data_IF_618963862843
#
_entry.id   IF_618963862843
#
_cell.length_a   1.000
_cell.length_b   1.000
_cell.length_c   1.000
_cell.angle_alpha   90.00
_cell.angle_beta   90.00
_cell.angle_gamma   90.00
#
_symmetry.space_group_name_H-M   'P 1'
#
loop_
_entity.id
_entity.type
_entity.pdbx_description
1 polymer ?
#
# COMPACT_ATOMS: atom_id res chain seq x y z
N UNK A 1 2.56 9.34 22.58
CA UNK A 1 1.34 9.87 22.35
C UNK A 1 1.56 9.83 20.56
N UNK A 2 1.30 8.94 19.79
CA UNK A 2 1.43 8.60 18.12
C UNK A 2 0.90 10.04 17.87
N UNK A 3 1.35 10.78 17.02
CA UNK A 3 0.58 11.56 16.14
C UNK A 3 -0.18 11.34 15.47
N UNK A 4 -1.57 11.60 15.96
CA UNK A 4 -2.51 11.15 14.25
C UNK A 4 -2.63 12.44 13.54
N UNK A 5 -1.95 11.78 12.19
CA UNK A 5 -1.84 12.91 11.16
C UNK A 5 -3.09 13.28 10.79
N UNK A 6 -3.90 14.11 11.05
CA UNK A 6 -4.78 14.31 10.08
C UNK A 6 -5.00 14.74 8.48
N UNK A 7 -5.73 13.70 8.37
CA UNK A 7 -6.11 14.07 6.57
C UNK A 7 -6.50 15.39 6.13
N UNK A 8 -7.36 15.65 7.24
CA UNK A 8 -8.10 16.77 6.99
C UNK A 8 -8.39 18.07 7.87
N UNK A 9 -8.70 19.31 7.83
CA UNK A 9 -8.82 20.25 8.69
C UNK A 9 -9.70 19.74 9.45
N UNK A 10 -10.79 19.04 9.73
CA UNK A 10 -11.73 18.80 10.24
C UNK A 10 -11.01 17.33 11.22
N UNK A 11 -10.12 16.96 11.37
CA UNK A 11 -9.48 16.04 12.49
C UNK A 11 -9.76 14.18 11.89
N UNK A 12 -10.09 14.77 10.14
CA UNK A 12 -10.35 13.17 9.95
C UNK A 12 -9.20 12.53 10.01
N UNK A 13 -8.72 11.28 10.02
CA UNK A 13 -7.61 10.61 10.08
C UNK A 13 -7.65 8.76 9.66
N UNK A 14 -6.76 8.10 9.20
CA UNK A 14 -7.16 6.81 9.09
C UNK A 14 -8.15 5.99 9.44
N UNK A 15 -7.97 5.92 10.69
CA UNK A 15 -9.15 4.61 11.58
C UNK A 15 -10.52 5.54 11.20
N UNK A 16 -11.19 6.83 11.23
CA UNK A 16 -12.16 7.12 10.46
C UNK A 16 -13.08 6.68 9.33
N UNK A 17 -11.74 6.87 8.17
CA UNK A 17 -12.07 6.13 6.96
C UNK A 17 -11.85 4.56 7.16
N UNK A 18 -11.22 3.63 7.78
CA UNK A 18 -11.30 2.77 8.33
C UNK A 18 -12.98 1.96 8.71
N UNK A 19 -13.25 2.81 9.90
CA UNK A 19 -14.81 2.76 10.49
C UNK A 19 -15.43 2.44 9.33
N UNK A 20 -16.02 3.64 8.46
CA UNK A 20 -16.43 4.19 7.55
C UNK A 20 -16.30 3.10 6.43
N UNK A 21 -15.85 2.59 6.03
CA UNK A 21 -15.30 1.45 4.99
C UNK A 21 -15.92 0.40 5.83
N UNK A 22 -15.30 -0.38 6.81
CA UNK A 22 -16.29 -1.08 7.71
C UNK A 22 -18.16 -0.56 7.92
N UNK A 23 -18.12 0.13 8.03
CA UNK A 23 -19.95 0.01 8.30
C UNK A 23 -20.27 0.32 6.53
N UNK A 24 -19.71 0.58 5.90
CA UNK A 24 -20.15 0.33 4.72
C UNK A 24 -20.11 -0.81 4.13
N UNK A 25 -19.42 -1.79 4.46
CA UNK A 25 -19.05 -3.23 4.31
C UNK A 25 -20.62 -3.99 4.76
N UNK A 26 -20.75 -3.58 5.87
CA UNK A 26 -21.78 -4.27 6.65
C UNK A 26 -23.43 -4.04 6.29
N UNK A 27 -23.14 -3.10 5.03
CA UNK A 27 -24.42 -2.62 4.45
C UNK A 27 -25.01 -1.29 5.19
N UNK A 28 -23.47 -0.47 5.90
CA UNK A 28 -24.61 0.88 5.91
C UNK A 28 -24.99 1.78 5.31
N UNK A 29 -25.64 2.97 5.37
CA UNK A 29 -25.72 3.85 4.22
C UNK A 29 -24.58 5.09 4.51
N UNK A 30 -23.29 5.12 4.62
CA UNK A 30 -22.38 5.23 4.38
C UNK A 30 -21.88 6.73 3.57
N UNK A 31 -21.75 8.00 3.40
CA UNK A 31 -21.84 8.37 2.37
C UNK A 31 -19.90 9.24 1.91
N UNK A 32 -19.05 9.38 1.27
CA UNK A 32 -18.19 10.68 1.37
C UNK A 32 -18.33 11.75 1.01
N UNK A 33 -18.29 12.89 1.93
CA UNK A 33 -18.67 14.16 2.06
C UNK A 33 -17.35 15.10 1.35
N UNK A 34 -17.20 16.26 0.83
CA UNK A 34 -15.85 17.08 0.76
C UNK A 34 -15.18 17.16 2.23
N UNK A 35 -15.75 17.38 3.54
CA UNK A 35 -14.98 17.20 4.80
C UNK A 35 -14.67 15.96 5.43
N UNK A 36 -15.36 14.98 4.69
CA UNK A 36 -14.91 13.31 5.12
C UNK A 36 -15.90 12.31 4.88
N UNK A 37 -16.65 11.89 6.17
CA UNK A 37 -17.79 10.87 6.30
C UNK A 37 -18.86 11.24 6.73
N UNK A 38 -19.95 10.86 6.04
CA UNK A 38 -21.73 11.26 6.68
C UNK A 38 -22.04 9.71 6.49
N UNK A 39 -22.81 9.74 8.03
CA UNK A 39 -23.85 7.97 8.04
C UNK A 39 -24.64 8.06 8.98
N UNK A 40 -25.12 7.62 9.40
CA UNK A 40 -26.22 7.03 10.56
C UNK A 40 -25.38 7.34 11.63
N UNK A 41 -26.12 8.07 12.47
CA UNK A 41 -25.71 8.36 14.05
C UNK A 41 -25.03 7.69 15.09
N UNK A 42 -25.30 6.65 15.09
CA UNK A 42 -24.52 5.31 15.06
C UNK A 42 -22.98 5.37 14.57
N UNK A 43 -22.49 5.72 14.04
CA UNK A 43 -21.29 5.92 13.30
C UNK A 43 -20.67 6.67 13.84
N UNK A 44 -21.03 7.98 14.46
CA UNK A 44 -20.49 9.10 15.20
C UNK A 44 -20.06 8.34 16.70
N UNK A 45 -21.00 7.32 16.98
CA UNK A 45 -20.93 6.65 18.20
C UNK A 45 -19.91 5.51 18.44
N UNK A 46 -20.41 5.23 17.20
CA UNK A 46 -18.70 3.94 16.71
C UNK A 46 -17.25 4.46 16.97
N UNK A 47 -17.21 5.91 16.34
CA UNK A 47 -15.57 6.55 16.45
C UNK A 47 -15.77 6.86 17.93
N UNK A 48 -16.04 7.49 18.56
CA UNK A 48 -16.17 7.53 19.97
C UNK A 48 -15.80 6.15 21.06
N UNK A 49 -16.41 5.07 20.36
CA UNK A 49 -16.17 3.88 21.21
C UNK A 49 -14.88 3.42 20.76
N UNK A 50 -14.00 3.53 19.10
CA UNK A 50 -12.90 3.29 18.87
C UNK A 50 -11.65 4.38 19.41
N UNK A 51 -12.42 5.34 20.39
CA UNK A 51 -11.49 6.36 20.44
C UNK A 51 -10.74 7.33 19.72
N UNK A 52 -11.76 7.37 18.08
CA UNK A 52 -11.49 7.82 17.19
C UNK A 52 -12.36 9.69 17.50
N UNK A 53 -11.75 11.08 16.65
CA UNK A 53 -12.50 11.87 16.69
C UNK A 53 -13.79 12.07 15.94
N UNK A 54 -15.22 11.57 16.37
CA UNK A 54 -16.30 11.30 15.75
C UNK A 54 -16.60 12.58 15.59
N UNK A 55 -16.25 14.44 15.84
CA UNK A 55 -16.06 15.35 14.98
C UNK A 55 -15.46 15.25 13.90
N UNK A 56 -14.89 14.37 13.18
CA UNK A 56 -15.13 13.88 11.70
C UNK A 56 -15.69 13.31 10.73
N UNK A 57 -17.10 13.01 11.74
CA UNK A 57 -18.10 12.31 11.06
C UNK A 57 -19.76 13.20 11.10
N UNK A 58 -20.00 13.78 9.93
CA UNK A 58 -21.20 14.74 9.59
C UNK A 58 -22.35 13.41 9.83
N UNK A 59 -23.80 14.39 10.07
CA UNK A 59 -24.65 13.41 10.32
C UNK A 59 -25.35 13.15 8.99
N UNK A 60 -26.14 11.97 9.20
CA UNK A 60 -26.65 11.75 7.17
C UNK A 60 -26.92 13.09 6.74
N UNK A 61 -28.01 13.57 7.76
CA UNK A 61 -28.35 15.07 6.74
C UNK A 61 -27.62 16.12 5.73
N UNK A 62 -26.53 15.85 6.01
CA UNK A 62 -25.87 16.56 5.68
C UNK A 62 -24.96 15.83 3.80
N UNK A 63 -25.66 14.90 3.90
CA UNK A 63 -25.19 13.85 2.52
C UNK A 63 -25.24 14.96 1.31
N UNK A 64 -24.60 14.98 0.39
CA UNK A 64 -24.64 16.07 -0.97
C UNK A 64 -25.77 15.49 -1.73
N UNK A 65 -27.10 16.15 -1.46
CA UNK A 65 -28.13 15.73 -2.65
C UNK A 65 -28.81 14.62 -2.83
N UNK A 66 -30.21 14.56 -3.01
CA UNK A 66 -30.95 12.98 -2.99
C UNK A 66 -30.32 11.87 -4.11
N UNK A 67 -29.27 12.46 -5.35
CA UNK A 67 -28.99 10.85 -5.97
C UNK A 67 -27.18 10.31 -5.84
N UNK A 68 -26.92 10.45 -4.77
CA UNK A 68 -25.06 9.62 -4.68
C UNK A 68 -25.76 8.31 -3.61
N UNK A 69 -25.63 7.07 -4.49
CA UNK A 69 -26.06 5.57 -3.69
C UNK A 69 -24.65 6.11 -2.42
N UNK A 70 -25.17 5.12 -1.67
CA UNK A 70 -23.90 5.01 -0.88
C UNK A 70 -22.79 4.34 -0.82
N UNK A 71 -21.63 4.86 -0.37
CA UNK A 71 -20.20 3.97 -0.22
C UNK A 71 -20.55 2.92 -0.76
N UNK A 72 -19.99 2.17 -2.03
CA UNK A 72 -20.00 0.96 -1.78
C UNK A 72 -18.17 0.24 -1.61
N UNK A 73 -17.70 -0.79 -0.32
CA UNK A 73 -16.53 -1.13 -0.72
C UNK A 73 -16.41 -2.03 -2.11
N UNK A 74 -14.91 -1.59 -2.76
CA UNK A 74 -14.78 -2.13 -3.75
C UNK A 74 -14.46 -3.76 -3.34
N UNK A 75 -14.54 -4.40 -4.67
CA UNK A 75 -13.67 -6.38 -4.98
C UNK A 75 -12.78 -5.52 -5.38
N UNK A 76 -11.64 -5.38 -4.52
CA UNK A 76 -10.29 -5.55 -5.30
C UNK A 76 -9.46 -6.87 -5.19
N UNK A 77 -8.56 -6.99 -6.82
CA UNK A 77 -7.58 -7.82 -7.21
C UNK A 77 -6.39 -7.34 -7.06
N UNK A 78 -5.76 -8.06 -6.01
CA UNK A 78 -4.53 -7.69 -5.77
C UNK A 78 -3.76 -8.96 -6.20
N UNK A 79 -2.71 -8.15 -7.56
CA UNK A 79 -1.82 -9.29 -7.98
C UNK A 79 -1.11 -9.63 -7.36
N UNK A 80 -0.19 -11.04 -7.15
CA UNK A 80 0.35 -11.46 -6.42
C UNK A 80 1.12 -13.14 -7.17
N UNK A 81 1.26 -12.66 -8.29
CA UNK A 81 2.00 -14.17 -9.48
C UNK A 81 3.35 -14.28 -8.73
N UNK A 82 4.01 -15.10 -9.68
CA UNK A 82 4.80 -15.66 -9.36
C UNK A 82 6.05 -14.82 -9.52
N UNK A 83 6.12 -13.66 -10.89
CA UNK A 83 6.63 -12.61 -11.05
C UNK A 83 6.98 -11.75 -9.83
N UNK A 84 5.82 -11.77 -8.87
CA UNK A 84 5.78 -10.63 -7.72
C UNK A 84 5.84 -11.43 -6.35
N UNK A 85 7.92 -11.07 -6.28
CA UNK A 85 7.94 -11.67 -4.76
C UNK A 85 7.49 -10.73 -3.64
N UNK A 86 6.93 -11.15 -2.41
CA UNK A 86 7.56 -10.42 -1.54
C UNK A 86 8.51 -9.70 -0.97
N UNK A 87 8.51 -8.50 -0.58
CA UNK A 87 7.44 -7.70 0.03
C UNK A 87 7.01 -7.00 -1.03
N UNK A 88 6.84 -7.33 -2.22
CA UNK A 88 6.61 -5.65 -3.22
C UNK A 88 4.57 -5.85 -2.93
N UNK A 89 3.96 -7.32 -3.30
CA UNK A 89 2.44 -7.00 -3.20
C UNK A 89 2.00 -6.76 -1.57
N UNK A 90 3.07 -7.39 -0.65
CA UNK A 90 2.77 -7.72 0.75
C UNK A 90 2.55 -5.70 1.01
N UNK A 91 3.41 -5.25 0.95
CA UNK A 91 2.88 -3.63 1.04
C UNK A 91 1.58 -3.03 0.68
N UNK A 92 1.07 -3.32 -0.88
CA UNK A 92 -0.22 -3.15 -1.14
C UNK A 92 -1.41 -3.61 0.10
N UNK A 93 -1.24 -4.91 0.17
CA UNK A 93 -2.16 -5.63 1.25
C UNK A 93 -2.15 -5.15 3.27
N UNK A 94 -0.93 -4.51 2.85
CA UNK A 94 -0.71 -3.20 4.11
C UNK A 94 -1.69 -2.00 4.16
N UNK A 95 -1.04 -1.51 2.44
CA UNK A 95 -2.17 -0.23 2.33
C UNK A 95 -3.46 -0.91 2.83
N UNK A 96 -4.03 -1.78 1.78
CA UNK A 96 -5.29 -1.68 1.92
C UNK A 96 -6.14 -2.19 3.14
N UNK A 97 -5.24 -3.35 3.18
CA UNK A 97 -5.69 -3.66 5.53
C UNK A 97 -5.58 -1.88 6.05
N UNK A 98 -4.99 -1.55 6.03
CA UNK A 98 -4.62 -0.31 6.79
C UNK A 98 -5.60 0.85 6.58
N UNK A 99 -6.46 0.65 4.94
CA UNK A 99 -7.62 1.25 5.16
C UNK A 99 -9.27 0.84 5.07
N UNK A 100 -8.62 -0.62 5.47
CA UNK A 100 -10.01 -1.16 5.73
C UNK A 100 -10.55 -1.63 4.59
N UNK A 101 -9.83 -1.87 3.50
CA UNK A 101 -10.33 -2.37 2.21
C UNK A 101 -9.74 -3.93 2.19
N UNK A 102 -10.85 -5.09 2.13
CA UNK A 102 -10.75 -6.62 2.04
C UNK A 102 -10.21 -6.40 0.39
N UNK A 103 -8.99 -7.64 -0.16
CA UNK A 103 -8.75 -7.79 -1.45
C UNK A 103 -9.07 -9.10 -1.75
N UNK A 104 -8.64 -9.96 -2.60
CA UNK A 104 -8.56 -11.74 -2.68
C UNK A 104 -7.06 -11.34 -3.87
N UNK A 105 -6.62 -11.99 -3.24
CA UNK A 105 -4.97 -12.31 -4.18
C UNK A 105 -5.38 -13.19 -4.77
N UNK A 106 -4.98 -12.58 -6.37
CA UNK A 106 -4.27 -13.05 -7.62
C UNK A 106 -3.18 -13.89 -7.89
N UNK A 107 -3.17 -15.12 -8.96
CA UNK A 107 -2.28 -15.43 -9.64
C UNK A 107 -2.27 -15.25 -11.23
N UNK A 108 -1.15 -15.33 -11.90
CA UNK A 108 -1.44 -15.14 -13.73
C UNK A 108 -2.63 -16.71 -14.31
N UNK A 109 -2.78 -17.75 -13.57
CA UNK A 109 -3.78 -18.56 -13.87
C UNK A 109 -4.74 -18.10 -13.36
N UNK A 110 -5.42 -17.60 -12.01
CA UNK A 110 -6.55 -17.03 -11.35
C UNK A 110 -6.86 -15.94 -12.50
N UNK A 111 -6.28 -14.93 -12.77
CA UNK A 111 -7.08 -13.73 -13.53
C UNK A 111 -6.90 -14.86 -15.16
N UNK A 112 -6.12 -15.49 -15.97
CA UNK A 112 -6.33 -16.17 -16.81
C UNK A 112 -8.08 -17.09 -17.26
N UNK A 113 -7.81 -17.76 -15.77
CA UNK A 113 -9.20 -18.22 -15.29
C UNK A 113 -10.27 -17.60 -14.85
N UNK A 114 -10.53 -16.36 -15.08
CA UNK A 114 -11.51 -15.10 -15.04
C UNK A 114 -11.85 -14.28 -13.45
N UNK A 115 -10.90 -14.57 -12.93
CA UNK A 115 -11.28 -13.81 -11.28
C UNK A 115 -11.61 -12.13 -11.54
N UNK A 116 -11.23 -11.75 -12.79
CA UNK A 116 -11.56 -10.42 -12.91
C UNK A 116 -13.09 -9.79 -12.96
N UNK A 117 -14.03 -11.06 -13.60
CA UNK A 117 -15.32 -11.12 -13.79
C UNK A 117 -16.09 -10.56 -12.52
N UNK A 118 -15.67 -10.42 -10.97
CA UNK A 118 -16.38 -10.44 -10.07
C UNK A 118 -15.39 -9.38 -9.75
N UNK A 119 -14.42 -8.42 -10.30
CA UNK A 119 -13.64 -7.40 -9.62
C UNK A 119 -14.41 -6.47 -10.05
N UNK A 120 -14.04 -4.81 -9.00
CA UNK A 120 -14.06 -3.86 -9.60
C UNK A 120 -12.89 -2.82 -10.06
N UNK A 121 -11.49 -3.59 -9.48
CA UNK A 121 -10.37 -2.53 -8.68
C UNK A 121 -9.40 -3.79 -9.05
N UNK A 122 -8.36 -3.61 -10.01
CA UNK A 122 -7.36 -4.53 -10.07
C UNK A 122 -6.39 -3.98 -9.75
N UNK A 123 -5.28 -3.90 -8.87
CA UNK A 123 -3.97 -3.48 -8.09
C UNK A 123 -2.77 -4.60 -8.97
N UNK A 124 -1.88 -3.95 -9.28
CA UNK A 124 -0.61 -4.23 -9.92
C UNK A 124 0.63 -3.94 -8.98
N UNK A 125 1.29 -4.63 -8.24
CA UNK A 125 2.64 -4.17 -7.44
C UNK A 125 3.90 -3.74 -8.56
N UNK A 126 4.58 -3.70 -7.83
CA UNK A 126 6.09 -3.69 -8.49
C UNK A 126 6.28 -4.69 -8.86
N UNK A 127 7.98 -4.87 -8.99
CA UNK A 127 8.64 -5.84 -8.73
C UNK A 127 8.70 -7.08 -9.39
N UNK A 128 7.98 -7.07 -10.95
CA UNK A 128 8.01 -7.92 -12.29
C UNK A 128 8.77 -7.00 -13.07
N UNK A 129 9.60 -8.05 -14.54
CA UNK A 129 10.13 -7.50 -15.00
C UNK A 129 9.03 -6.87 -16.63
N UNK A 130 9.72 -6.34 -17.13
CA UNK A 130 8.49 -5.13 -17.77
C UNK A 130 8.42 -5.52 -19.00
N UNK A 131 7.67 -7.37 -19.71
CA UNK A 131 7.97 -7.86 -20.40
C UNK A 131 6.03 -8.37 -20.56
N UNK A 132 4.96 -7.83 -20.14
CA UNK A 132 3.95 -8.53 -20.32
C UNK A 132 3.61 -9.63 -19.48
N UNK A 133 2.26 -9.88 -18.83
CA UNK A 133 1.92 -10.82 -17.56
C UNK A 133 1.82 -12.33 -17.96
N UNK A 134 1.72 -12.67 -18.85
CA UNK A 134 1.30 -13.21 -20.55
C UNK A 134 3.07 -14.70 -19.99
N UNK A 135 4.22 -13.57 -20.84
CA UNK A 135 5.39 -13.54 -20.95
C UNK A 135 6.12 -13.99 -19.54
N UNK A 136 5.78 -13.10 -18.45
CA UNK A 136 6.63 -13.48 -17.12
C UNK A 136 6.35 -14.41 -16.15
N UNK A 137 4.67 -14.88 -16.18
CA UNK A 137 4.73 -15.88 -15.62
C UNK A 137 4.27 -17.16 -16.58
N UNK A 138 4.53 -17.17 -17.94
CA UNK A 138 4.33 -18.17 -18.94
C UNK A 138 3.10 -18.86 -18.64
N UNK A 139 2.04 -17.97 -18.94
CA UNK A 139 0.78 -17.60 -18.61
C UNK A 139 -0.09 -17.09 -19.46
N UNK A 140 -0.53 -18.02 -20.60
CA UNK A 140 -1.35 -17.75 -22.15
C UNK A 140 -3.02 -16.86 -21.54
N UNK A 141 -2.63 -15.89 -21.86
CA UNK A 141 -4.13 -14.88 -21.63
C UNK A 141 -4.67 -14.02 -20.81
N UNK A 142 -3.39 -13.82 -19.61
CA UNK A 142 -3.77 -12.79 -18.63
C UNK A 142 -3.72 -11.61 -19.34
N UNK A 143 -2.76 -10.79 -20.47
CA UNK A 143 -2.93 -9.58 -20.83
C UNK A 143 -3.92 -9.39 -21.15
N UNK A 144 -4.64 -10.78 -21.99
CA UNK A 144 -6.23 -10.56 -22.80
C UNK A 144 -7.54 -10.14 -21.80
N UNK A 145 -7.15 -11.43 -20.57
CA UNK A 145 -8.32 -10.89 -19.65
C UNK A 145 -8.47 -9.89 -19.07
N UNK A 146 -7.06 -9.22 -18.43
CA UNK A 146 -7.35 -7.69 -18.01
C UNK A 146 -7.28 -6.77 -19.04
N UNK A 147 -6.70 -6.80 -20.36
CA UNK A 147 -7.50 -5.71 -21.50
C UNK A 147 -9.33 -6.11 -21.10
N UNK A 148 -9.40 -7.14 -21.18
CA UNK A 148 -10.98 -7.29 -21.18
C UNK A 148 -11.63 -6.64 -20.47
N UNK A 149 -11.18 -6.92 -18.87
CA UNK A 149 -11.89 -6.46 -17.81
C UNK A 149 -11.56 -4.82 -18.13
N UNK A 150 -10.92 -4.20 -17.77
CA UNK A 150 -10.58 -2.76 -18.34
C UNK A 150 -11.76 -1.89 -19.19
N UNK A 151 -11.81 -2.96 -20.41
CA UNK A 151 -12.70 -2.46 -21.66
C UNK A 151 -14.56 -2.43 -21.39
N UNK A 152 -14.25 -3.14 -20.34
CA UNK A 152 -16.07 -3.48 -19.73
C UNK A 152 -15.98 -2.61 -18.62
N UNK A 153 -15.22 -1.68 -18.27
CA UNK A 153 -15.26 -0.87 -17.48
C UNK A 153 -14.24 -0.68 -15.88
N UNK A 154 -13.81 -1.81 -15.71
CA UNK A 154 -12.93 -2.59 -14.63
C UNK A 154 -11.71 -0.85 -14.67
N UNK A 155 -11.56 -1.00 -13.26
CA UNK A 155 -10.66 0.42 -13.01
C UNK A 155 -9.07 -0.54 -12.55
N UNK A 156 -8.07 -0.08 -13.30
CA UNK A 156 -6.32 -0.16 -12.35
C UNK A 156 -5.63 0.84 -11.84
N UNK A 157 -5.01 -0.09 -10.67
CA UNK A 157 -3.59 0.66 -10.05
C UNK A 157 -2.48 0.05 -10.27
N UNK A 158 -1.68 0.87 -10.94
CA UNK A 158 -0.60 0.02 -11.11
C UNK A 158 1.19 1.27 -10.10
N UNK A 159 1.85 0.60 -9.74
CA UNK A 159 2.85 0.94 -9.38
C UNK A 159 4.46 0.37 -9.66
N UNK A 160 5.17 1.06 -10.24
CA UNK A 160 6.28 0.77 -10.47
C UNK A 160 6.26 -0.06 -12.13
N UNK A 161 6.14 -1.55 -11.22
CA UNK A 161 6.08 -2.35 -13.01
C UNK A 161 4.28 -2.84 -13.66
N UNK A 162 3.54 -2.57 -12.42
CA UNK A 162 2.19 -1.90 -12.72
C UNK A 162 2.07 -1.14 -13.80
N UNK A 163 2.53 0.33 -13.27
CA UNK A 163 2.76 1.37 -13.89
C UNK A 163 3.46 1.32 -15.42
N UNK A 164 4.01 0.84 -15.75
CA UNK A 164 5.26 0.13 -16.49
C UNK A 164 3.90 -0.51 -17.78
N UNK A 165 3.88 -1.97 -17.11
CA UNK A 165 2.51 -2.08 -17.73
C UNK A 165 1.50 -1.64 -18.40
N UNK A 166 0.45 -0.79 -17.57
CA UNK A 166 -0.28 0.00 -18.23
C UNK A 166 0.10 1.19 -19.04
N UNK A 167 1.42 1.42 -19.72
CA UNK A 167 1.87 2.44 -20.55
C UNK A 167 1.88 1.52 -22.06
N UNK A 168 2.48 2.77 -22.85
CA UNK A 168 3.04 2.55 -24.07
C UNK A 168 4.37 2.33 -24.06
N UNK A 169 4.55 1.35 -25.45
CA UNK A 169 6.36 1.21 -26.17
C UNK A 169 6.92 -0.26 -25.55
N UNK A 170 5.88 -0.86 -25.12
CA UNK A 170 7.11 -2.46 -25.40
C UNK A 170 5.49 -3.14 -26.00
N UNK A 171 5.72 -4.64 -26.94
CA UNK A 171 4.62 -5.34 -27.02
C UNK A 171 4.28 -5.76 -25.54
N UNK A 172 3.33 -5.97 -25.79
CA UNK A 172 2.34 -6.95 -24.48
C UNK A 172 1.44 -5.80 -23.65
N UNK A 173 2.50 -4.41 -23.64
CA UNK A 173 1.62 -3.99 -22.52
C UNK A 173 0.80 -2.91 -22.79
N UNK A 174 -0.13 -2.76 -21.97
CA UNK A 174 -1.74 -2.50 -22.15
C UNK A 174 -1.71 -0.87 -23.09
N UNK A 175 -1.09 -0.01 -23.14
CA UNK A 175 -1.56 1.15 -23.45
C UNK A 175 -2.38 2.04 -22.84
N UNK A 176 -2.55 1.81 -21.82
CA UNK A 176 -3.67 2.72 -21.43
C UNK A 176 -3.37 4.13 -21.19
N UNK A 177 -2.09 4.15 -20.57
CA UNK A 177 -1.23 5.33 -20.40
C UNK A 177 -0.44 5.26 -21.22
N UNK A 178 -0.93 6.70 -22.23
CA UNK A 178 -0.95 6.85 -23.57
C UNK A 178 0.56 7.43 -23.61
N UNK A 179 1.57 7.15 -23.06
CA UNK A 179 2.83 7.79 -22.76
C UNK A 179 4.17 6.57 -22.75
N UNK A 180 4.74 6.60 -23.38
CA UNK A 180 6.43 5.72 -23.67
C UNK A 180 7.05 5.90 -22.49
N UNK A 181 7.51 5.23 -21.58
CA UNK A 181 8.65 5.72 -20.70
C UNK A 181 10.04 6.03 -21.06
N UNK A 182 10.70 7.19 -20.26
CA UNK A 182 12.18 7.07 -20.74
C UNK A 182 12.90 5.86 -21.42
N UNK A 183 13.01 5.24 -20.28
CA UNK A 183 13.28 3.83 -20.07
C UNK A 183 12.66 3.06 -20.15
N UNK A 184 12.73 1.93 -20.99
CA UNK A 184 11.78 0.97 -20.90
C UNK A 184 12.43 -0.64 -20.56
N UNK A 185 13.86 -0.86 -21.17
CA UNK A 185 14.37 -1.67 -21.14
C UNK A 185 15.79 -1.68 -19.62
N UNK A 186 15.97 -0.98 -19.77
CA UNK A 186 17.10 -0.02 -18.92
C UNK A 186 16.38 0.37 -18.15
N UNK A 187 15.65 0.07 -17.43
CA UNK A 187 14.50 1.03 -16.22
C UNK A 187 15.35 1.19 -15.02
N UNK A 188 15.93 -0.16 -14.87
CA UNK A 188 17.20 0.06 -13.45
C UNK A 188 17.79 1.28 -13.49
N UNK A 189 18.20 1.40 -14.48
CA UNK A 189 18.97 3.18 -14.60
C UNK A 189 18.57 4.56 -13.44
N UNK A 190 17.29 4.41 -13.74
CA UNK A 190 16.70 5.36 -12.53
C UNK A 190 17.08 5.16 -11.26
N UNK A 191 17.18 3.95 -10.78
CA UNK A 191 17.69 4.05 -9.46
C UNK A 191 16.73 3.98 -8.54
N UNK A 192 16.93 4.17 -7.34
CA UNK A 192 16.04 4.48 -6.19
C UNK A 192 16.11 5.23 -5.19
N UNK A 193 15.40 5.86 -4.30
CA UNK A 193 15.42 6.74 -2.68
C UNK A 193 14.40 7.19 -2.68
N UNK A 194 13.95 8.31 -1.61
CA UNK A 194 13.00 9.21 -1.06
C UNK A 194 12.83 10.61 -2.10
N UNK A 195 11.83 10.77 -2.47
CA UNK A 195 11.93 11.72 -3.74
C UNK A 195 10.10 12.86 -3.35
N UNK A 196 10.55 13.81 -3.56
CA UNK A 196 9.33 14.67 -3.53
C UNK A 196 8.74 14.42 -4.84
N UNK A 197 7.26 14.31 -4.94
CA UNK A 197 6.62 14.62 -6.01
C UNK A 197 5.07 15.37 -5.85
N UNK A 198 5.53 16.19 -6.61
CA UNK A 198 4.49 17.73 -6.65
C UNK A 198 3.13 16.69 -7.70
N UNK A 199 2.15 17.07 -6.70
CA UNK A 199 0.76 16.10 -6.80
C UNK A 199 -0.19 17.34 -7.75
N UNK A 200 -0.73 17.31 -8.82
CA UNK A 200 -1.15 18.33 -9.67
C UNK A 200 -3.26 18.06 -9.93
N UNK A 201 -2.69 16.65 -10.03
CA UNK A 201 -4.43 16.28 -10.16
C UNK A 201 -5.33 16.26 -8.62
N UNK A 202 -5.89 17.23 -8.71
CA UNK A 202 -7.10 17.49 -7.65
C UNK A 202 -7.68 16.04 -6.67
N UNK A 203 -7.94 15.51 -8.10
CA UNK A 203 -8.15 13.91 -7.26
C UNK A 203 -7.48 13.15 -6.48
N UNK A 204 -6.56 13.63 -6.77
CA UNK A 204 -5.10 12.45 -5.93
C UNK A 204 -4.27 13.05 -5.26
N UNK A 205 -4.78 14.71 -4.45
CA UNK A 205 -4.45 15.51 -3.99
C UNK A 205 -5.34 15.68 -3.11
N UNK A 206 -6.90 15.30 -3.24
CA UNK A 206 -7.68 15.51 -2.35
C UNK A 206 -7.39 15.12 -0.34
N UNK A 207 -7.06 16.15 0.46
CA UNK A 207 -6.85 16.39 1.51
C UNK A 207 -5.17 15.43 1.75
N UNK A 208 -4.35 15.80 1.09
CA UNK A 208 -3.01 15.77 0.78
C UNK A 208 -2.26 17.06 0.61
N UNK A 209 -1.05 17.57 1.27
CA UNK A 209 -0.26 18.43 0.69
C UNK A 209 0.01 18.42 -0.94
N UNK A 210 0.42 19.84 -1.48
CA UNK A 210 0.97 19.86 -2.68
C UNK A 210 1.62 19.07 -3.21
N UNK A 211 3.13 18.60 -2.33
CA UNK A 211 4.23 17.98 -2.76
C UNK A 211 4.17 16.52 -1.62
N UNK A 212 4.35 15.26 -1.99
CA UNK A 212 4.73 14.29 -1.08
C UNK A 212 5.62 13.52 -1.27
N UNK A 213 6.51 13.16 -0.04
CA UNK A 213 7.54 12.21 0.30
C UNK A 213 7.24 10.74 -0.32
N UNK A 214 7.59 10.07 -1.14
CA UNK A 214 7.17 8.62 -1.34
C UNK A 214 8.28 8.23 -1.99
N UNK A 215 8.57 7.26 -1.16
CA UNK A 215 9.56 5.66 -1.87
C UNK A 215 9.46 5.65 -3.15
N UNK A 216 10.85 5.30 -3.91
CA UNK A 216 10.79 5.66 -5.73
C UNK A 216 11.69 4.37 -5.83
N UNK A 217 11.24 3.18 -6.49
CA UNK A 217 12.24 1.96 -6.76
C UNK A 217 12.08 1.94 -8.59
N UNK A 218 12.49 2.12 -9.34
CA UNK A 218 13.21 2.21 -10.96
C UNK A 218 11.77 2.64 -11.34
N UNK A 219 11.18 3.17 -10.79
CA UNK A 219 9.55 3.37 -11.87
C UNK A 219 9.63 4.24 -13.11
N UNK A 220 8.55 4.46 -13.53
CA UNK A 220 8.68 4.58 -15.56
C UNK A 220 8.92 6.33 -14.93
N UNK A 221 9.61 6.46 -15.97
CA UNK A 221 9.95 8.40 -15.91
C UNK A 221 9.67 8.79 -17.68
N UNK A 222 8.32 9.48 -17.49
CA UNK A 222 7.37 10.12 -18.53
C UNK A 222 7.59 11.27 -19.48
N UNK A 223 7.76 11.73 -20.15
CA UNK A 223 8.16 13.21 -20.91
C UNK A 223 7.19 14.02 -20.60
N UNK A 224 7.23 14.81 -20.66
CA UNK A 224 6.18 15.98 -20.91
C UNK A 224 5.36 15.98 -22.62
N UNK A 225 4.06 15.95 -22.98
CA UNK A 225 3.52 16.00 -24.30
C UNK A 225 2.11 15.79 -24.29
N UNK A 226 1.62 16.57 -25.52
CA UNK A 226 -0.05 15.91 -25.43
C UNK A 226 -0.44 14.53 -25.46
N UNK A 227 -1.27 14.47 -24.95
CA UNK A 227 -1.52 12.82 -24.89
C UNK A 227 -3.21 13.05 -23.86
N UNK A 228 -3.51 11.89 -23.69
CA UNK A 228 -4.97 11.71 -23.27
C UNK A 228 -4.83 11.42 -21.42
N UNK A 229 -3.87 10.87 -21.27
CA UNK A 229 -3.54 10.50 -19.93
C UNK A 229 -2.98 11.69 -19.48
N UNK A 230 -4.02 12.48 -18.07
CA UNK A 230 -3.97 13.48 -17.44
C UNK A 230 -2.13 13.48 -16.51
N UNK A 231 -1.78 14.32 -16.35
CA UNK A 231 -0.50 13.93 -15.44
C UNK A 231 -1.25 14.31 -13.95
N UNK A 232 -1.53 13.17 -13.35
CA UNK A 232 -1.23 13.24 -11.90
C UNK A 232 -0.45 14.12 -11.03
N UNK A 233 1.03 13.51 -11.52
CA UNK A 233 1.91 14.33 -10.43
C UNK A 233 3.32 14.14 -11.51
N UNK A 234 4.17 15.01 -10.83
CA UNK A 234 5.79 15.47 -11.42
C UNK A 234 7.16 15.22 -10.51
N UNK A 235 8.05 14.67 -10.33
CA UNK A 235 8.84 14.49 -9.83
C UNK A 235 9.56 15.99 -9.59
N UNK A 236 9.79 16.67 -7.93
CA UNK A 236 9.83 17.77 -7.86
C UNK A 236 11.76 17.75 -6.98
N UNK A 237 12.02 16.86 -6.23
CA UNK A 237 12.95 16.91 -5.53
C UNK A 237 13.79 15.63 -5.20
N UNK A 238 15.11 15.67 -5.40
CA UNK A 238 15.68 14.12 -5.01
C UNK A 238 15.89 14.74 -3.10
N UNK A 239 15.35 14.02 -2.06
CA UNK A 239 15.51 13.68 -0.62
C UNK A 239 16.63 13.11 -0.46
N UNK A 240 16.77 11.65 -0.82
CA UNK A 240 18.26 10.97 -0.35
C UNK A 240 18.06 9.62 -1.50
N UNK A 241 19.11 8.82 -1.86
CA UNK A 241 19.18 7.96 -2.32
C UNK A 241 18.99 6.89 -1.42
N UNK A 242 18.87 5.63 -1.51
CA UNK A 242 18.45 4.39 -1.08
C UNK A 242 19.71 3.07 -1.64
N UNK A 243 20.16 2.14 -0.39
CA UNK A 243 20.64 0.85 -1.56
C UNK A 243 19.98 -0.30 -0.52
N UNK A 244 18.62 0.10 -0.22
CA UNK A 244 18.11 -1.06 0.61
C UNK A 244 17.02 -1.58 -0.36
N UNK A 245 17.78 -3.45 -0.26
CA UNK A 245 17.36 -4.15 -1.42
C UNK A 245 17.99 -4.30 -2.37
N UNK A 246 18.04 -3.13 -3.17
CA UNK A 246 18.96 -2.96 -4.61
C UNK A 246 20.21 -2.46 -4.31
N UNK A 247 20.74 -2.78 -5.48
CA UNK A 247 22.27 -1.68 -6.19
C UNK A 247 21.47 -0.52 -6.57
N UNK A 248 22.00 1.04 -6.16
CA UNK A 248 21.40 1.87 -6.57
C UNK A 248 22.11 3.15 -7.49
N UNK A 249 21.72 3.32 -8.66
CA UNK A 249 22.38 4.25 -9.84
C UNK A 249 21.96 5.68 -9.69
N UNK A 250 21.28 5.99 -8.48
CA UNK A 250 20.33 6.97 -8.18
C UNK A 250 21.38 7.84 -7.53
N UNK A 251 21.47 9.36 -7.87
CA UNK A 251 21.70 10.25 -6.84
C UNK A 251 22.00 11.57 -7.61
N UNK A 252 21.46 12.30 -6.76
CA UNK A 252 21.41 13.82 -7.17
C UNK A 252 21.41 14.49 -8.45
N UNK A 253 22.81 14.45 -9.11
CA UNK A 253 23.23 14.56 -10.73
C UNK A 253 21.99 13.74 -11.48
N UNK A 254 22.21 12.74 -11.29
CA UNK A 254 21.03 11.74 -12.29
C UNK A 254 19.66 12.10 -12.15
N UNK A 255 19.17 12.49 -10.79
CA UNK A 255 17.60 13.49 -10.39
C UNK A 255 17.48 14.58 -11.55
N UNK A 256 18.31 15.28 -11.52
CA UNK A 256 18.28 16.31 -11.95
C UNK A 256 17.71 16.29 -13.78
N UNK A 257 18.78 15.12 -14.41
CA UNK A 257 18.84 14.83 -15.79
C UNK A 257 17.77 14.03 -16.20
N UNK A 258 17.44 13.47 -14.92
CA UNK A 258 16.72 12.42 -15.97
C UNK A 258 15.04 11.97 -15.58
N UNK A 259 15.08 12.95 -14.31
CA UNK A 259 13.59 12.93 -13.51
C UNK A 259 13.01 14.39 -13.13
N UNK A 260 14.09 15.40 -12.76
CA UNK A 260 13.38 16.36 -12.66
C UNK A 260 12.69 16.66 -13.74
N UNK A 261 10.88 17.64 -12.68
CA UNK A 261 10.06 18.24 -13.65
C UNK A 261 9.25 17.33 -14.49
N UNK A 262 9.80 16.14 -14.86
CA UNK A 262 8.91 14.76 -15.50
C UNK A 262 8.00 14.27 -14.88
N UNK A 263 7.72 13.54 -14.92
CA UNK A 263 5.85 13.01 -15.16
C UNK A 263 6.48 11.78 -14.42
N UNK A 264 5.15 12.05 -12.87
CA UNK A 264 5.79 10.61 -12.38
C UNK A 264 4.60 10.02 -11.86
N UNK A 265 3.14 10.62 -11.86
CA UNK A 265 1.81 9.58 -12.01
C UNK A 265 1.09 10.32 -13.06
N UNK A 266 0.15 9.26 -13.99
CA UNK A 266 -0.66 9.41 -15.04
C UNK A 266 -1.77 8.82 -14.65
N UNK A 267 -2.76 9.68 -15.22
CA UNK A 267 -4.38 9.13 -14.83
C UNK A 267 -4.95 8.93 -15.92
N UNK A 268 -5.27 7.86 -16.64
CA UNK A 268 -6.69 7.65 -17.49
C UNK A 268 -7.66 7.36 -17.08
N UNK A 269 -8.88 7.86 -17.62
CA UNK A 269 -10.44 8.08 -17.83
C UNK A 269 -11.29 7.08 -18.57
N UNK A 270 -10.15 6.72 -19.92
CA UNK A 270 -10.83 6.88 -20.93
C UNK A 270 -11.82 5.88 -20.89
N UNK A 271 -12.66 5.68 -21.76
CA UNK A 271 -14.21 4.30 -21.99
C UNK A 271 -13.26 3.15 -22.01
N UNK A 272 -12.58 2.92 -22.83
CA UNK A 272 -11.60 1.54 -22.86
C UNK A 272 -10.46 0.94 -21.59
N UNK A 273 -10.46 2.02 -20.75
CA UNK A 273 -9.84 1.55 -19.40
C UNK A 273 -9.68 2.35 -18.48
N UNK A 274 -9.95 2.61 -16.91
CA UNK A 274 -9.25 3.63 -16.37
C UNK A 274 -8.30 3.42 -15.43
N UNK A 275 -7.56 3.74 -15.39
CA UNK A 275 -5.94 3.47 -14.53
C UNK A 275 -5.21 4.65 -14.22
N UNK A 276 -4.69 4.06 -13.12
CA UNK A 276 -3.79 5.44 -12.08
C UNK A 276 -2.22 4.36 -12.32
N UNK A 277 -1.48 5.21 -13.00
CA UNK A 277 0.15 4.51 -12.60
C UNK A 277 0.55 5.14 -12.03
N UNK A 278 1.48 4.90 -10.61
CA UNK A 278 2.52 5.51 -9.91
C UNK A 278 4.10 5.11 -10.31
N UNK A 279 4.57 5.96 -10.55
CA UNK A 279 5.81 5.61 -10.62
C UNK A 279 6.44 5.26 -9.29
N UNK A 280 6.34 6.53 -8.69
CA UNK A 280 6.91 6.43 -7.16
C UNK A 280 5.90 5.07 -6.67
N UNK A 281 6.12 4.58 -5.04
CA UNK A 281 5.70 3.31 -4.51
C UNK A 281 4.42 4.21 -3.16
N UNK A 282 3.71 4.36 -3.27
CA UNK A 282 2.85 5.20 -2.52
C UNK A 282 1.58 4.13 -1.44
N UNK A 283 2.26 2.76 -1.55
CA UNK A 283 1.78 1.68 -1.11
C UNK A 283 2.93 1.22 -0.19
N UNK A 284 3.93 1.82 -0.19
CA UNK A 284 5.57 1.17 0.91
C UNK A 284 5.56 1.96 2.40
N UNK A 285 4.35 2.96 2.35
CA UNK A 285 3.92 3.46 3.86
C UNK A 285 5.35 4.30 4.69
N UNK A 286 5.38 4.79 5.25
CA UNK A 286 6.33 5.34 6.47
C UNK A 286 6.87 4.71 6.98
N UNK A 287 6.78 3.10 7.23
CA UNK A 287 8.02 2.45 7.78
C UNK A 287 9.26 2.10 6.91
N UNK A 288 8.91 1.85 5.39
CA UNK A 288 10.12 2.14 5.01
C UNK A 288 10.99 3.25 4.41
N UNK A 289 9.83 4.75 4.59
CA UNK A 289 10.59 5.64 4.43
C UNK A 289 11.63 6.23 5.73
N UNK A 290 11.22 5.42 6.84
CA UNK A 290 11.93 5.14 7.87
C UNK A 290 12.94 4.55 7.95
N UNK A 291 13.13 3.37 7.07
CA UNK A 291 14.19 2.74 7.19
C UNK A 291 14.92 3.12 5.94
N UNK A 292 14.98 4.25 5.22
CA UNK A 292 15.66 4.75 4.00
C UNK A 292 16.74 5.59 4.81
N UNK A 293 15.71 6.83 5.63
CA UNK A 293 16.14 7.35 6.17
C UNK A 293 17.12 6.91 7.46
N UNK A 294 16.81 5.81 8.18
CA UNK A 294 17.75 5.40 9.02
C UNK A 294 18.83 4.56 8.29
N UNK A 295 19.19 4.00 6.90
CA UNK A 295 19.84 3.97 5.99
C UNK A 295 20.81 4.74 5.69
N UNK A 296 20.19 5.95 5.26
CA UNK A 296 21.12 7.23 4.53
C UNK A 296 21.40 7.64 5.51
N UNK A 297 20.51 8.92 6.45
CA UNK A 297 20.42 10.18 6.92
C UNK A 297 20.79 9.73 8.25
N UNK A 298 20.32 8.72 9.05
CA UNK A 298 20.82 8.48 10.51
C UNK A 298 21.91 7.86 10.45
N UNK A 299 22.28 7.31 9.97
CA UNK A 299 24.06 6.44 9.96
C UNK A 299 24.61 7.42 9.62
N UNK A 300 24.48 8.71 8.75
CA UNK A 300 25.42 9.31 8.62
C UNK A 300 25.29 10.65 9.73
N UNK A 301 24.38 11.17 10.04
CA UNK A 301 24.40 12.12 10.94
C UNK A 301 24.23 12.00 12.75
N UNK A 302 24.36 10.60 12.67
CA UNK A 302 24.13 9.98 14.48
C UNK A 302 25.64 10.06 15.16
N UNK A 303 26.84 9.80 14.34
CA UNK A 303 27.87 10.45 15.08
C UNK A 303 28.41 11.73 15.45
N UNK A 304 27.44 13.02 14.71
CA UNK A 304 27.42 14.04 15.14
C UNK A 304 26.52 15.03 15.71
N UNK A 305 24.77 14.07 15.71
CA UNK A 305 23.63 14.61 16.62
C UNK A 305 23.40 14.06 17.56
N UNK A 306 24.25 12.89 17.77
CA UNK A 306 23.91 12.07 18.42
C UNK A 306 22.59 11.27 18.97
N UNK A 307 22.62 10.00 19.29
CA UNK A 307 21.30 9.12 19.62
C UNK A 307 20.02 9.60 19.28
N UNK A 308 19.53 10.69 20.43
CA UNK A 308 18.85 11.13 21.40
C UNK A 308 17.63 11.85 20.19
N UNK A 309 18.73 12.40 19.46
CA UNK A 309 18.24 13.06 18.12
C UNK A 309 17.04 12.87 17.10
N UNK A 310 17.92 11.49 16.84
CA UNK A 310 18.20 10.39 15.68
C UNK A 310 16.57 9.56 16.04
N UNK A 311 16.81 9.45 17.41
CA UNK A 311 15.63 8.75 17.83
C UNK A 311 14.84 9.53 18.05
N UNK A 312 14.33 10.76 18.42
CA UNK A 312 13.15 11.85 18.21
C UNK A 312 12.99 11.56 16.87
N UNK A 313 13.92 11.94 15.52
CA UNK A 313 13.68 12.01 14.21
C UNK A 313 12.68 10.80 14.07
N UNK A 314 13.60 9.48 13.68
CA UNK A 314 12.44 8.25 13.63
C UNK A 314 11.59 7.88 14.43
N UNK A 315 11.24 8.54 15.28
CA UNK A 315 9.73 8.42 16.10
C UNK A 315 8.75 9.70 15.17
N UNK A 316 9.11 10.57 14.49
CA UNK A 316 8.12 10.97 13.18
C UNK A 316 7.27 10.31 12.59
N UNK A 317 8.13 9.29 12.08
CA UNK A 317 7.35 7.96 11.13
C UNK A 317 6.41 7.68 11.56
N UNK A 318 5.29 7.78 11.25
CA UNK A 318 3.73 7.69 11.55
C UNK A 318 3.52 5.92 11.28
N UNK A 319 3.97 5.01 12.04
CA UNK A 319 3.73 4.00 11.63
C UNK A 319 2.73 3.08 10.91
N UNK A 320 1.32 3.52 11.56
CA UNK A 320 0.24 3.13 11.06
C UNK A 320 -0.74 4.28 10.34
N UNK A 321 -0.58 4.87 10.82
CA UNK A 321 -1.27 6.21 9.59
C UNK A 321 -0.40 7.13 8.52
N UNK A 322 -0.05 6.55 7.33
CA UNK A 322 0.59 6.93 6.39
C UNK A 322 0.15 7.62 5.34
N UNK A 323 0.22 8.85 5.19
CA UNK A 323 -0.41 9.79 4.34
C UNK A 323 -0.15 9.20 2.70
N UNK A 324 1.04 8.30 2.21
CA UNK A 324 0.87 7.66 1.28
C UNK A 324 -0.38 6.94 0.38
N UNK A 325 -1.21 6.30 1.74
CA UNK A 325 -1.77 5.10 1.57
C UNK A 325 -3.87 5.70 1.48
N UNK A 326 -3.56 7.46 1.51
CA UNK A 326 -4.55 8.09 1.26
C UNK A 326 -4.31 8.51 -0.26
N UNK A 327 -3.11 8.65 -0.94
CA UNK A 327 -2.70 8.49 -2.38
C UNK A 327 -3.49 7.57 -3.06
N UNK A 328 -2.92 6.63 -2.51
CA UNK A 328 -3.99 4.80 -3.32
C UNK A 328 -5.38 4.92 -2.98
N UNK A 329 -5.81 5.50 -1.79
CA UNK A 329 -7.71 5.75 -1.56
C UNK A 329 -7.94 7.09 -2.50
N UNK A 330 -7.83 7.58 -2.91
CA UNK A 330 -7.65 8.36 -3.67
C UNK A 330 -7.60 8.27 -4.95
N UNK A 331 -6.67 7.51 -5.30
CA UNK A 331 -6.89 6.99 -6.58
C UNK A 331 -8.10 5.88 -6.86
N UNK A 332 -8.10 5.21 -6.17
CA UNK A 332 -9.45 4.46 -5.97
C UNK A 332 -10.59 5.21 -6.62
N UNK A 333 -10.53 6.24 -5.69
CA UNK A 333 -11.91 6.91 -5.79
C UNK A 333 -11.99 7.73 -7.00
N UNK A 334 -10.94 8.24 -7.37
CA UNK A 334 -11.19 9.03 -8.36
C UNK A 334 -11.11 8.07 -10.00
N UNK A 335 -10.77 7.03 -10.07
CA UNK A 335 -11.40 5.74 -11.06
C UNK A 335 -12.81 5.13 -10.80
N UNK A 336 -13.59 5.66 -9.53
CA UNK A 336 -15.36 5.00 -9.24
C UNK A 336 -15.33 3.68 -8.97
N UNK A 337 -13.95 3.52 -8.18
CA UNK A 337 -13.77 1.76 -7.81
C UNK A 337 -15.29 1.68 -6.34
N UNK A 338 -15.41 2.65 -5.87
CA UNK A 338 -16.68 2.56 -4.74
C UNK A 338 -18.08 2.65 -5.21
N UNK A 339 -18.24 2.95 -6.99
CA UNK A 339 -19.87 2.87 -7.62
C UNK A 339 -19.92 1.48 -7.36
N UNK A 340 -21.48 1.51 -7.56
CA UNK A 340 -22.12 0.54 -7.72
C UNK A 340 -22.03 -0.26 -9.11
N UNK A 341 -22.14 -1.44 -9.35
CA UNK A 341 -21.75 -2.01 -10.38
C UNK A 341 -21.86 -3.46 -10.14
N UNK A 342 -22.76 -3.89 -11.60
CA UNK A 342 -23.41 -5.22 -12.01
C UNK A 342 -22.62 -6.12 -11.69
N UNK A 343 -22.09 -6.87 -11.40
CA UNK A 343 -21.07 -8.15 -11.68
C UNK A 343 -21.41 -9.61 -10.94
N UNK A 344 -20.97 -10.51 -11.46
CA UNK A 344 -20.91 -12.08 -10.96
C UNK A 344 -20.90 -12.29 -9.70
N UNK A 345 -21.71 -13.17 -9.52
CA UNK A 345 -21.43 -13.67 -7.86
C UNK A 345 -20.27 -13.84 -7.74
N UNK A 346 -19.68 -13.90 -6.35
CA UNK A 346 -17.98 -14.93 -5.80
C UNK A 346 -18.29 -16.23 -6.19
N UNK A 347 -17.66 -16.46 -6.87
CA UNK A 347 -17.00 -17.67 -6.41
C UNK A 347 -16.79 -18.22 -5.38
N UNK A 348 -17.12 -19.36 -4.92
CA UNK A 348 -16.79 -19.72 -3.68
C UNK A 348 -15.09 -20.29 -3.29
N UNK A 349 -14.80 -19.94 -2.05
CA UNK A 349 -12.99 -19.71 -1.80
C UNK A 349 -12.85 -21.70 -2.14
N UNK A 350 -11.77 -22.04 -2.43
CA UNK A 350 -11.13 -23.00 -1.54
C UNK A 350 -11.30 -23.00 0.07
N UNK A 351 -11.49 -24.10 0.75
CA UNK A 351 -11.05 -24.32 2.35
C UNK A 351 -9.53 -24.10 2.10
N UNK A 352 -9.06 -23.30 3.09
CA UNK A 352 -7.44 -22.99 3.58
C UNK A 352 -6.80 -25.02 3.69
N UNK A 353 -5.77 -25.05 3.48
CA UNK A 353 -5.23 -25.94 4.03
C UNK A 353 -4.58 -26.29 5.50
N UNK A 354 -4.69 -25.36 6.22
CA UNK A 354 -4.24 -24.88 7.02
C UNK A 354 -5.51 -24.32 7.99
N UNK A 355 -5.11 -24.18 9.32
CA UNK A 355 -6.37 -23.38 10.40
C UNK A 355 -5.27 -21.78 10.13
N UNK A 356 -5.85 -21.53 10.84
CA UNK A 356 -5.20 -19.70 11.27
C UNK A 356 -4.37 -19.33 12.40
N UNK A 357 -4.77 -20.46 13.24
CA UNK A 357 -4.20 -20.77 14.56
C UNK A 357 -2.53 -21.21 14.11
N UNK A 358 -3.24 -22.30 13.53
CA UNK A 358 -1.02 -22.91 12.58
C UNK A 358 -0.53 -22.04 12.05
N UNK A 359 -0.85 -20.77 11.45
CA UNK A 359 -0.44 -19.94 10.40
C UNK A 359 0.19 -18.98 11.27
N UNK A 360 -0.77 -19.04 12.66
CA UNK A 360 -0.19 -18.01 13.06
C UNK A 360 1.02 -18.29 14.40
N UNK A 361 1.14 -19.62 14.45
CA UNK A 361 2.40 -20.13 15.14
C UNK A 361 3.87 -20.40 14.30
N UNK A 362 3.56 -21.06 13.23
CA UNK A 362 4.85 -20.45 12.23
C UNK A 362 5.34 -19.13 11.83
N UNK A 363 3.90 -18.40 12.05
CA UNK A 363 4.85 -16.36 11.53
C UNK A 363 5.54 -16.10 12.90
N UNK A 364 5.08 -16.59 14.01
CA UNK A 364 5.65 -16.25 15.48
C UNK A 364 6.83 -16.62 15.00
N UNK A 365 7.20 -18.15 15.08
CA UNK A 365 8.43 -18.93 15.36
C UNK A 365 9.51 -18.31 14.49
N UNK A 366 9.25 -18.02 12.86
CA UNK A 366 9.77 -17.55 12.12
C UNK A 366 10.38 -16.13 12.19
N UNK A 367 9.10 -15.03 12.43
CA UNK A 367 9.56 -13.84 13.21
C UNK A 367 10.69 -13.71 14.43
N UNK A 368 10.44 -14.86 15.59
CA UNK A 368 11.54 -14.93 16.32
C UNK A 368 12.56 -15.30 16.14
N UNK A 369 12.92 -16.10 15.28
CA UNK A 369 14.13 -16.81 14.34
C UNK A 369 14.79 -15.39 13.80
N UNK A 370 13.81 -15.18 13.28
CA UNK A 370 14.55 -13.68 12.42
C UNK A 370 14.86 -12.50 13.37
N UNK A 371 14.35 -12.31 14.73
CA UNK A 371 14.43 -11.39 15.32
C UNK A 371 16.11 -11.74 16.06
N UNK A 372 16.34 -12.62 16.25
CA UNK A 372 17.32 -13.38 16.44
C UNK A 372 18.56 -13.40 15.51
N UNK A 373 18.52 -13.50 14.55
CA UNK A 373 19.61 -12.96 13.28
C UNK A 373 19.61 -11.85 13.23
N UNK A 374 18.71 -10.77 13.41
CA UNK A 374 18.95 -9.08 13.51
C UNK A 374 19.87 -8.83 14.76
N UNK A 375 19.69 -9.63 15.78
CA UNK A 375 20.64 -9.09 17.27
C UNK A 375 22.19 -9.28 16.67
N UNK A 376 22.27 -10.84 16.12
CA UNK A 376 23.36 -11.15 15.77
C UNK A 376 24.11 -10.64 14.71
N UNK A 377 23.75 -9.60 13.36
CA UNK A 377 23.86 -8.60 12.44
C UNK A 377 23.99 -6.92 12.85
N UNK A 378 23.19 -6.93 14.40
CA UNK A 378 23.71 -5.78 15.10
C UNK A 378 24.91 -5.55 15.75
N UNK A 379 25.77 -6.74 16.44
CA UNK A 379 26.85 -6.51 16.69
C UNK A 379 28.10 -6.52 15.68
N UNK A 380 27.50 -6.47 14.53
CA UNK A 380 28.65 -5.81 13.50
C UNK A 380 28.66 -5.01 13.09
N UNK A 381 27.34 -4.01 13.42
CA UNK A 381 27.40 -2.45 13.34
C UNK A 381 27.92 -1.71 14.16
N UNK A 382 28.03 -0.41 13.85
CA UNK A 382 28.74 0.41 14.63
C UNK A 382 28.27 0.58 15.99
N UNK A 383 28.49 0.90 17.18
CA UNK A 383 27.81 0.79 18.30
C UNK A 383 26.63 1.36 18.74
N UNK A 384 26.49 3.01 18.22
CA UNK A 384 25.95 3.69 18.44
C UNK A 384 24.56 3.31 17.77
N UNK A 385 24.83 2.71 16.23
CA UNK A 385 23.61 2.00 15.35
C UNK A 385 23.02 1.35 16.15
N UNK A 386 23.59 -0.10 16.33
CA UNK A 386 23.45 -1.02 16.76
C UNK A 386 22.68 -0.75 18.30
N UNK A 387 22.76 -0.18 18.90
CA UNK A 387 22.23 0.34 19.73
C UNK A 387 20.99 1.08 19.34
N UNK A 388 20.99 2.06 19.14
CA UNK A 388 19.14 2.39 18.12
C UNK A 388 18.70 1.58 17.58
N UNK A 389 19.25 0.78 16.83
CA UNK A 389 18.52 -0.25 15.99
C UNK A 389 17.83 -1.52 17.07
N UNK A 390 18.95 -1.64 17.90
CA UNK A 390 18.57 -2.73 19.19
C UNK A 390 16.91 -2.27 19.50
N UNK A 391 17.08 -0.64 19.91
CA UNK A 391 16.10 -0.19 20.79
C UNK A 391 14.96 -0.79 20.08
N UNK A 392 14.82 -0.25 18.45
CA UNK A 392 13.99 -0.13 17.89
C UNK A 392 13.20 -1.91 17.65
N UNK A 393 14.21 -2.89 17.77
CA UNK A 393 13.88 -4.09 17.50
C UNK A 393 12.97 -4.50 18.93
N UNK A 394 13.46 -3.95 20.07
CA UNK A 394 12.74 -3.96 21.42
C UNK A 394 11.42 -3.71 21.15
N UNK A 395 11.42 -2.54 20.74
CA UNK A 395 9.60 -1.85 20.51
C UNK A 395 8.58 -2.69 19.72
N UNK A 396 9.58 -3.50 18.64
CA UNK A 396 9.01 -4.05 17.58
C UNK A 396 8.47 -5.25 18.45
N UNK A 397 9.27 -6.06 19.15
CA UNK A 397 9.20 -7.23 19.77
C UNK A 397 8.12 -7.40 21.30
N UNK A 398 7.83 -6.19 21.36
CA UNK A 398 6.96 -6.14 22.37
C UNK A 398 5.36 -5.62 21.69
N UNK A 399 5.21 -5.24 20.28
CA UNK A 399 4.06 -4.59 19.74
C UNK A 399 4.01 -6.28 19.40
N UNK A 400 4.80 -7.07 18.64
CA UNK A 400 4.66 -8.39 18.63
C UNK A 400 3.89 -9.25 19.20
N UNK A 401 4.80 -9.47 20.67
CA UNK A 401 4.01 -9.87 21.58
C UNK A 401 2.48 -9.90 22.22
N UNK A 402 2.37 -8.58 22.08
CA UNK A 402 1.00 -7.84 22.27
C UNK A 402 -0.03 -8.03 21.19
N UNK A 403 0.02 -8.33 19.98
CA UNK A 403 -0.10 -8.67 18.74
C UNK A 403 -0.87 -9.87 19.35
N UNK A 404 0.06 -11.05 19.30
CA UNK A 404 -0.23 -12.68 19.25
C UNK A 404 -1.10 -13.00 20.44
N UNK A 405 -0.89 -12.15 21.45
CA UNK A 405 -1.88 -11.80 22.61
C UNK A 405 -3.03 -11.86 22.71
N UNK A 406 -3.56 -10.55 21.42
CA UNK A 406 -5.11 -10.06 21.16
C UNK A 406 -5.96 -11.14 20.78
N UNK A 407 -7.11 -10.88 21.67
CA UNK A 407 -8.19 -11.79 20.94
C UNK A 407 -8.69 -10.74 19.91
N UNK A 408 -8.03 -10.01 18.97
CA UNK A 408 -8.67 -9.29 17.97
C UNK A 408 -7.79 -10.00 16.88
N UNK A 409 -6.61 -10.63 16.97
CA UNK A 409 -5.91 -11.58 16.26
C UNK A 409 -6.42 -12.97 16.43
N UNK A 410 -6.16 -13.25 17.91
CA UNK A 410 -6.54 -14.68 17.89
C UNK A 410 -8.22 -15.10 17.96
N UNK A 411 -9.12 -14.08 18.00
CA UNK A 411 -10.43 -14.83 17.96
C UNK A 411 -11.10 -14.03 16.17
N UNK A 412 -10.05 -14.06 15.28
CA UNK A 412 -10.31 -13.65 13.63
C UNK A 412 -11.34 -14.74 12.95
N UNK A 413 -12.21 -14.42 13.40
CA UNK A 413 -13.98 -14.51 12.73
C UNK A 413 -14.01 -14.55 11.31
N UNK A 414 -13.46 -13.83 10.09
CA UNK A 414 -13.82 -13.27 8.96
C UNK A 414 -12.77 -14.37 8.36
N UNK A 415 -13.38 -15.71 7.84
CA UNK A 415 -12.24 -16.59 7.64
C UNK A 415 -11.44 -15.90 5.53
N UNK A 416 -12.25 -15.18 5.28
CA UNK A 416 -11.47 -14.51 4.30
C UNK A 416 -10.19 -13.49 4.36
N UNK A 417 -10.76 -13.02 5.54
CA UNK A 417 -9.35 -12.28 6.22
C UNK A 417 -8.45 -12.90 6.91
N UNK A 418 -8.42 -13.84 7.23
CA UNK A 418 -7.72 -15.32 8.24
C UNK A 418 -6.92 -16.12 6.82
N UNK A 419 -7.51 -16.47 6.14
CA UNK A 419 -6.82 -17.31 4.79
C UNK A 419 -5.77 -16.09 3.88
N UNK A 420 -5.90 -14.67 4.17
CA UNK A 420 -5.21 -14.17 3.25
C UNK A 420 -3.68 -13.53 4.16
N UNK A 421 -4.44 -13.46 5.19
CA UNK A 421 -3.38 -12.85 6.56
C UNK A 421 -2.25 -14.66 6.55
N UNK A 422 -2.47 -15.38 6.83
CA UNK A 422 -1.97 -16.53 6.76
C UNK A 422 -0.93 -16.90 5.90
N UNK A 423 -1.58 -16.87 4.72
CA UNK A 423 -0.94 -16.89 3.15
C UNK A 423 0.55 -15.67 3.45
N UNK A 424 -0.26 -14.12 3.47
CA UNK A 424 0.77 -13.09 3.10
C UNK A 424 2.09 -13.16 4.94
N UNK A 425 2.13 -13.79 5.60
CA UNK A 425 2.93 -14.50 7.20
C UNK A 425 3.65 -15.50 6.34
N UNK A 426 3.18 -16.87 6.12
CA UNK A 426 4.02 -16.95 5.20
C UNK A 426 5.37 -16.89 4.29
N UNK A 427 4.74 -16.26 3.22
CA UNK A 427 5.39 -15.39 2.05
C UNK A 427 6.47 -14.92 3.08
N UNK A 428 6.28 -14.10 4.26
CA UNK A 428 6.83 -13.08 5.30
C UNK A 428 7.75 -13.85 5.96
N UNK A 429 7.63 -15.04 6.48
CA UNK A 429 8.45 -15.95 7.02
C UNK A 429 9.67 -16.54 6.21
N UNK A 430 9.35 -17.21 4.67
CA UNK A 430 10.01 -17.50 3.70
C UNK A 430 11.13 -16.15 3.28
N UNK A 431 10.82 -15.09 3.45
CA UNK A 431 11.66 -14.22 3.13
C UNK A 431 12.22 -13.83 4.27
N UNK A 432 12.21 -14.33 5.27
CA UNK A 432 12.88 -13.94 6.49
C UNK A 432 14.18 -14.88 6.46
N UNK A 433 13.82 -15.88 6.56
CA UNK A 433 15.18 -16.95 6.36
C UNK A 433 15.51 -17.44 4.83
N UNK A 434 14.88 -16.29 4.03
CA UNK A 434 16.16 -16.22 2.79
C UNK A 434 17.26 -15.63 2.76
N UNK A 435 18.09 -15.07 1.54
CA UNK A 435 19.17 -15.13 1.38
C UNK A 435 19.81 -14.51 2.45
N UNK A 436 20.81 -14.11 3.51
CA UNK A 436 21.31 -13.29 4.01
C UNK A 436 21.10 -11.37 3.75
N UNK A 437 20.49 -10.73 4.73
CA UNK A 437 20.58 -9.52 4.13
C UNK A 437 21.27 -7.97 5.13
N UNK A 438 21.16 -7.01 4.81
CA UNK A 438 21.83 -5.64 6.10
C UNK A 438 21.02 -5.40 6.95
N UNK A 439 21.47 -5.49 8.12
CA UNK A 439 20.64 -5.27 9.34
C UNK A 439 19.29 -4.35 9.02
N UNK A 440 19.38 -3.22 8.63
CA UNK A 440 18.41 -2.13 7.98
C UNK A 440 17.06 -2.90 7.44
N UNK A 441 17.16 -3.54 6.45
CA UNK A 441 16.53 -4.51 5.62
C UNK A 441 15.86 -5.81 6.38
N UNK A 442 16.86 -6.25 7.15
CA UNK A 442 16.06 -7.49 8.09
C UNK A 442 14.81 -6.69 9.17
N UNK A 443 15.66 -5.62 9.80
CA UNK A 443 14.64 -5.31 10.05
C UNK A 443 13.24 -4.29 9.62
N UNK A 444 12.90 -4.43 8.14
CA UNK A 444 12.24 -3.99 7.42
C UNK A 444 10.97 -5.53 6.94
N UNK A 445 11.88 -6.38 6.85
CA UNK A 445 11.52 -7.42 6.81
C UNK A 445 10.28 -8.17 7.65
N UNK A 446 10.64 -7.70 9.23
CA UNK A 446 10.18 -7.95 10.73
C UNK A 446 9.44 -7.36 10.97
N UNK A 447 9.03 -5.82 10.26
CA UNK A 447 8.74 -4.82 10.42
C UNK A 447 7.08 -4.72 10.02
N UNK A 448 7.51 -5.06 8.68
CA UNK A 448 5.80 -5.98 8.01
C UNK A 448 4.87 -6.27 8.00
N UNK A 449 5.56 -7.67 8.54
CA UNK A 449 4.23 -8.78 9.25
C UNK A 449 3.53 -8.56 10.60
N UNK A 450 4.24 -7.62 11.22
CA UNK A 450 3.72 -6.72 13.09
C UNK A 450 2.79 -5.54 12.25
N UNK A 451 2.90 -5.11 11.19
CA UNK A 451 1.85 -3.45 10.43
C UNK A 451 0.95 -4.88 9.97
N UNK A 452 1.14 -6.23 8.86
CA UNK A 452 -0.13 -6.69 8.53
C UNK A 452 -1.20 -7.29 9.61
N UNK A 453 -0.18 -8.05 10.88
CA UNK A 453 -1.18 -8.35 11.68
C UNK A 453 -1.74 -7.52 12.71
N UNK A 454 -1.36 -5.80 12.70
CA UNK A 454 -2.19 -4.75 13.34
C UNK A 454 -3.07 -4.33 12.34
N UNK A 455 -2.60 -4.00 11.44
CA UNK A 455 -4.14 -3.73 10.20
C UNK A 455 -4.92 -5.09 10.49
N UNK A 456 -5.09 -5.84 10.69
CA UNK A 456 -6.08 -7.37 10.41
C UNK A 456 -6.56 -6.59 12.12
N UNK A 457 -6.10 -6.94 12.68
CA UNK A 457 -6.70 -6.51 14.09
C UNK A 457 -7.68 -5.65 14.26
N UNK A 458 -6.95 -4.09 13.64
CA UNK A 458 -7.53 -3.08 13.56
C UNK A 458 -9.20 -2.83 12.98
N UNK A 459 -8.93 -4.31 11.82
CA UNK A 459 -10.14 -4.34 11.02
C UNK A 459 -11.50 -5.21 11.98
N UNK A 460 -10.42 -6.48 12.68
CA UNK A 460 -11.65 -7.07 13.53
C UNK A 460 -12.69 -6.41 14.29
N UNK A 461 -11.36 -5.18 15.43
CA UNK A 461 -11.85 -4.38 16.02
C UNK A 461 -13.28 -3.62 15.42
N UNK A 462 -13.07 -3.37 14.47
CA UNK A 462 -13.97 -2.16 14.10
C UNK A 462 -15.07 -2.72 13.57
N UNK A 463 -15.22 -4.26 12.64
CA UNK A 463 -16.18 -4.77 12.61
C UNK A 463 -17.31 -5.17 13.78
N UNK A 464 -15.97 -5.56 15.11
CA UNK A 464 -17.31 -5.75 16.18
C UNK A 464 -17.93 -4.32 16.50
N UNK A 465 -17.08 -3.41 16.66
CA UNK A 465 -17.90 -2.16 17.30
C UNK A 465 -19.05 -1.99 16.10
N UNK A 466 -18.98 -2.05 14.72
CA UNK A 466 -20.29 -1.54 14.05
C UNK A 466 -20.90 -2.85 14.15
N UNK A 467 -20.71 -4.47 14.48
CA UNK A 467 -21.69 -5.08 14.98
C UNK A 467 -22.11 -4.69 16.29
N UNK A 468 -22.04 -4.24 17.07
CA UNK A 468 -22.65 -3.99 18.24
C UNK A 468 -23.26 -2.53 18.79
N UNK A 469 -22.90 -1.43 17.34
CA UNK A 469 -23.26 -0.26 17.51
C UNK A 469 -24.28 0.00 16.41
N UNK A 470 -24.37 -0.70 15.64
CA UNK A 470 -24.79 -0.15 14.44
C UNK A 470 -25.84 -1.45 13.37
#
# INVERSE_FOLDING_TARGET
MASQLSWSPHGDALGIAVLAHRAAASGHAIHLTPDGYAGPDTLAAAARRAGLPAQAIQAAGAAPGPAKSGLRVPRIVLYCGAAIGYPYYAYYSHCLWSLGLPYRRATAADIAGGMLESADLLILPGGFATWGLDRIENEPGVDQAIRAFLARGGAGIGSCGGAYYFSQGRPHWLGKLDAKPRYTHEYLLTGAGLLNVRLQDPALRRDLAETMELAYYHGPVYEHGERHARTGGTFESHIMPTRLFIDNPLDGERFERVMRNRVAILTSDAPDGRVVGFSPHPEMGEFLRKAMALDGYVRHYLPIRGRKTMDETLRFYAREDCLSFRLVLNAALALGAFEARETADDEPRAAPERSFAEDLLRADEGWLAGMEDLRRRLEREEPELADLMGGMLGDLAAEWEGLMASSDVTGLSDDALAVELGRVLDDAVAMIKGPPRRAVEMLVLLELPVRLVAAAARIVRFDRIVKELM
#
